data_IF_579512643490
#
_entry.id   IF_579512643490
#
_cell.length_a   1.000
_cell.length_b   1.000
_cell.length_c   1.000
_cell.angle_alpha   90.00
_cell.angle_beta   90.00
_cell.angle_gamma   90.00
#
_symmetry.space_group_name_H-M   'P 1'
#
loop_
_entity.id
_entity.type
_entity.pdbx_description
1 polymer ?
#
# COMPACT_ATOMS: atom_id res chain seq x y z
N UNK A 1 13.22 21.38 13.69
CA UNK A 1 11.56 21.25 14.12
C UNK A 1 11.25 20.35 12.60
N UNK A 2 11.40 20.89 11.40
CA UNK A 2 10.69 19.93 10.43
C UNK A 2 11.22 18.94 10.32
N UNK A 3 12.46 18.41 10.93
CA UNK A 3 12.74 16.61 10.81
C UNK A 3 12.64 16.20 11.82
N UNK A 4 11.82 16.53 12.84
CA UNK A 4 10.79 16.10 13.90
C UNK A 4 9.53 15.92 13.38
N UNK A 5 8.67 16.78 12.74
CA UNK A 5 7.68 16.36 11.83
C UNK A 5 7.87 15.44 10.91
N UNK A 6 9.06 15.18 10.29
CA UNK A 6 9.19 14.43 8.83
C UNK A 6 9.66 12.86 9.83
N UNK A 7 10.07 12.97 11.15
CA UNK A 7 10.57 11.58 11.33
C UNK A 7 8.62 11.24 12.37
N UNK A 8 7.90 11.66 12.86
CA UNK A 8 6.86 11.61 13.40
C UNK A 8 5.87 10.83 12.21
N UNK A 9 5.73 12.09 11.28
CA UNK A 9 5.19 11.21 9.75
C UNK A 9 5.68 9.85 9.29
N UNK A 10 6.62 9.64 9.29
CA UNK A 10 7.81 8.29 9.01
C UNK A 10 7.47 6.99 9.98
N UNK A 11 7.41 7.36 11.50
CA UNK A 11 6.88 6.87 12.02
C UNK A 11 5.34 6.66 12.65
N UNK A 12 4.49 6.80 11.66
CA UNK A 12 2.87 6.78 11.37
C UNK A 12 2.83 5.85 10.26
N UNK A 13 3.57 6.02 9.15
CA UNK A 13 3.82 5.30 8.10
C UNK A 13 4.42 3.34 8.32
N UNK A 14 5.76 3.61 9.62
CA UNK A 14 5.68 2.37 10.14
C UNK A 14 4.54 1.82 10.91
N UNK A 15 3.90 2.41 11.58
CA UNK A 15 2.66 2.46 12.12
C UNK A 15 1.42 1.35 10.93
N UNK A 16 1.61 2.26 10.30
CA UNK A 16 0.48 1.52 9.12
C UNK A 16 1.00 0.52 8.48
N UNK A 17 2.22 0.35 8.34
CA UNK A 17 2.42 -0.97 8.05
C UNK A 17 2.64 -2.38 9.33
N UNK A 18 2.74 -2.14 10.06
CA UNK A 18 2.75 -3.32 11.00
C UNK A 18 1.72 -4.29 11.16
N UNK A 19 0.33 -3.59 10.72
CA UNK A 19 -0.51 -4.58 11.22
C UNK A 19 -0.82 -5.26 9.72
N UNK A 20 -0.21 -4.68 8.68
CA UNK A 20 -0.91 -5.61 7.50
C UNK A 20 -0.63 -6.99 6.86
N UNK A 21 0.84 -7.82 7.11
CA UNK A 21 0.92 -9.08 7.20
C UNK A 21 0.57 -9.78 8.05
N UNK A 22 0.13 -9.41 9.46
CA UNK A 22 -0.31 -9.88 10.67
C UNK A 22 -1.33 -11.32 10.69
N UNK A 23 -2.51 -10.71 9.94
CA UNK A 23 -3.31 -11.78 9.81
C UNK A 23 -2.94 -12.79 9.09
N UNK A 24 -2.23 -12.64 8.12
CA UNK A 24 -1.58 -13.76 7.55
C UNK A 24 -0.55 -14.70 7.99
N UNK A 25 -0.15 -14.04 8.82
CA UNK A 25 0.81 -14.31 9.74
C UNK A 25 0.35 -15.27 10.89
N UNK A 26 -0.64 -14.60 11.41
CA UNK A 26 -1.48 -15.35 12.48
C UNK A 26 -2.41 -16.59 11.95
N UNK A 27 -3.23 -16.24 11.11
CA UNK A 27 -4.50 -17.24 10.50
C UNK A 27 -3.96 -18.97 10.71
N UNK A 28 -2.67 -19.66 10.41
CA UNK A 28 -2.75 -20.57 10.65
C UNK A 28 -3.18 -20.90 12.27
N UNK A 29 -2.16 -20.57 13.37
CA UNK A 29 -2.25 -20.32 14.50
C UNK A 29 -3.87 -20.50 14.96
N UNK A 30 -4.83 -19.39 14.77
CA UNK A 30 -6.20 -19.06 14.82
C UNK A 30 -6.74 -20.78 14.35
N UNK A 31 -6.67 -21.08 13.30
CA UNK A 31 -7.41 -22.38 13.15
C UNK A 31 -7.39 -23.16 14.03
N UNK A 32 -5.72 -23.33 14.50
CA UNK A 32 -5.35 -24.10 15.39
C UNK A 32 -6.18 -24.15 16.78
N UNK A 33 -6.47 -22.89 17.12
CA UNK A 33 -6.76 -22.66 18.41
C UNK A 33 -7.96 -22.98 18.56
N UNK A 34 -8.55 -23.86 19.21
CA UNK A 34 -9.53 -24.44 19.74
C UNK A 34 -11.04 -23.57 20.61
N UNK A 35 -10.23 -22.67 20.96
CA UNK A 35 -10.79 -21.39 21.40
C UNK A 35 -11.62 -20.49 20.43
N UNK A 36 -11.07 -20.66 19.53
CA UNK A 36 -11.45 -19.05 18.36
C UNK A 36 -12.20 -20.40 17.89
N UNK A 37 -13.69 -19.81 17.08
CA UNK A 37 -14.52 -20.07 16.88
C UNK A 37 -15.23 -19.82 15.27
N UNK A 38 -15.21 -20.40 14.37
CA UNK A 38 -15.91 -19.82 13.16
C UNK A 38 -17.13 -19.39 13.16
N UNK A 39 -17.95 -18.70 12.21
CA UNK A 39 -19.18 -18.71 12.27
C UNK A 39 -20.46 -20.09 12.10
N UNK A 40 -20.32 -20.46 11.92
CA UNK A 40 -20.83 -21.98 12.37
C UNK A 40 -20.31 -22.53 13.69
N UNK A 41 -19.54 -21.93 14.70
CA UNK A 41 -19.13 -22.58 15.65
C UNK A 41 -18.06 -23.52 15.76
N UNK A 42 -17.73 -24.05 14.47
CA UNK A 42 -16.30 -24.84 14.25
C UNK A 42 -14.92 -24.02 14.12
N UNK A 43 -13.72 -24.60 13.53
CA UNK A 43 -12.89 -24.25 12.65
C UNK A 43 -13.31 -23.58 11.60
N UNK A 44 -12.38 -22.13 11.76
CA UNK A 44 -12.95 -20.92 10.38
C UNK A 44 -12.76 -22.24 9.11
N UNK A 45 -13.07 -22.47 8.08
CA UNK A 45 -11.89 -22.69 6.75
C UNK A 45 -10.68 -21.93 6.41
N UNK A 46 -10.13 -22.03 5.68
CA UNK A 46 -9.01 -21.71 4.91
C UNK A 46 -9.28 -20.36 4.24
N UNK A 47 -10.17 -20.05 3.70
CA UNK A 47 -11.16 -19.46 2.86
C UNK A 47 -11.52 -17.68 3.67
N UNK A 48 -11.56 -18.60 5.08
CA UNK A 48 -12.71 -17.21 5.72
C UNK A 48 -11.70 -15.80 6.04
N UNK A 49 -10.33 -15.87 6.06
CA UNK A 49 -9.59 -14.68 5.97
C UNK A 49 -9.48 -13.81 4.99
N UNK A 50 -9.80 -14.21 3.90
CA UNK A 50 -10.27 -13.18 2.82
C UNK A 50 -11.62 -12.61 3.14
N UNK A 51 -12.39 -12.99 4.08
CA UNK A 51 -13.62 -11.70 4.35
C UNK A 51 -12.72 -10.87 5.07
N UNK A 52 -12.34 -11.38 6.10
CA UNK A 52 -11.67 -10.29 6.61
C UNK A 52 -10.98 -9.40 6.33
N UNK A 53 -9.88 -9.84 5.27
CA UNK A 53 -9.46 -8.76 4.19
C UNK A 53 -9.95 -7.83 3.58
N UNK A 54 -11.21 -8.48 3.22
CA UNK A 54 -12.39 -7.82 2.19
C UNK A 54 -13.00 -6.22 2.87
N UNK A 55 -13.17 -7.11 4.19
CA UNK A 55 -14.03 -5.81 4.86
C UNK A 55 -12.72 -5.04 5.57
N UNK A 56 -11.37 -5.05 5.67
CA UNK A 56 -10.65 -4.34 5.68
C UNK A 56 -10.18 -2.98 4.43
N UNK A 57 -10.23 -3.62 3.15
CA UNK A 57 -10.43 -3.61 2.14
C UNK A 57 -11.61 -2.38 1.47
N UNK A 58 -12.96 -3.12 1.84
CA UNK A 58 -13.57 -2.15 2.04
C UNK A 58 -14.06 -0.89 2.60
N UNK A 59 -13.58 -0.96 4.11
CA UNK A 59 -13.48 0.25 4.74
C UNK A 59 -12.31 1.02 4.34
N UNK A 60 -11.62 0.31 4.10
CA UNK A 60 -10.49 1.56 3.25
C UNK A 60 -10.85 2.15 2.58
N UNK A 61 -11.06 1.88 1.74
CA UNK A 61 -11.63 2.21 0.76
C UNK A 61 -12.80 3.67 0.49
N UNK A 62 -13.79 3.00 1.47
CA UNK A 62 -14.54 4.38 1.85
C UNK A 62 -13.85 5.20 2.52
N UNK A 63 -13.22 4.99 3.54
CA UNK A 63 -12.34 6.05 4.05
C UNK A 63 -11.35 7.08 3.66
N UNK A 64 -10.78 6.63 2.85
CA UNK A 64 -10.15 7.24 1.22
C UNK A 64 -10.82 7.95 0.60
N UNK A 65 -12.19 7.41 0.25
CA UNK A 65 -13.24 8.45 -0.45
C UNK A 65 -13.60 9.84 -0.27
N UNK A 66 -13.52 9.31 1.78
CA UNK A 66 -14.13 10.32 2.34
C UNK A 66 -12.93 11.45 2.74
N UNK A 67 -11.52 11.51 2.64
CA UNK A 67 -10.25 11.92 2.70
C UNK A 67 -10.35 13.09 2.99
N UNK A 68 -11.28 14.33 1.41
CA UNK A 68 -11.00 15.41 1.55
C UNK A 68 -11.69 16.03 2.34
N UNK A 69 -13.01 15.32 2.58
CA UNK A 69 -14.09 16.14 3.51
C UNK A 69 -13.39 15.83 4.95
N UNK A 70 -12.63 15.02 5.34
CA UNK A 70 -12.79 14.91 6.59
C UNK A 70 -10.99 15.46 6.66
N UNK A 71 -10.06 15.45 5.89
CA UNK A 71 -9.12 16.48 6.20
C UNK A 71 -9.19 18.24 5.97
N UNK A 72 -10.23 18.28 4.86
CA UNK A 72 -11.08 19.97 4.83
C UNK A 72 -11.50 20.08 6.79
N UNK A 73 -12.16 19.41 7.00
CA UNK A 73 -12.83 19.14 8.65
C UNK A 73 -11.96 19.75 9.59
N UNK A 74 -11.16 19.07 9.61
CA UNK A 74 -10.31 18.39 11.05
C UNK A 74 -8.48 18.82 10.89
N UNK A 75 -8.44 18.97 9.54
CA UNK A 75 -7.02 18.85 8.84
C UNK A 75 -6.17 17.71 8.90
N UNK A 76 -5.54 17.29 8.22
CA UNK A 76 -4.45 16.16 8.29
C UNK A 76 -3.67 15.75 9.51
N UNK A 77 -3.06 16.29 10.63
CA UNK A 77 -2.73 16.65 11.45
C UNK A 77 -3.95 15.71 12.46
N UNK A 78 -5.07 16.27 12.44
CA UNK A 78 -5.90 15.89 13.74
C UNK A 78 -6.27 14.22 13.14
N UNK A 79 -6.69 13.85 11.80
CA UNK A 79 -7.01 13.28 11.04
C UNK A 79 -5.89 11.53 11.41
N UNK A 80 -4.88 12.27 11.46
CA UNK A 80 -3.72 10.92 11.47
C UNK A 80 -3.27 10.54 12.35
N UNK A 81 -3.82 12.01 13.60
CA UNK A 81 -3.45 11.30 14.97
C UNK A 81 -4.53 10.45 15.43
N UNK A 82 -6.05 10.50 15.11
CA UNK A 82 -7.02 10.34 15.66
C UNK A 82 -6.67 8.56 14.72
N UNK A 83 -6.66 8.93 13.52
CA UNK A 83 -6.65 7.42 12.68
C UNK A 83 -5.71 6.42 13.57
N UNK A 84 -4.90 6.61 13.64
CA UNK A 84 -3.54 6.24 14.29
C UNK A 84 -3.94 5.64 15.73
N UNK A 85 -4.45 6.06 16.57
CA UNK A 85 -5.46 5.70 17.78
C UNK A 85 -6.41 4.95 17.58
N UNK A 86 -7.24 5.26 16.83
CA UNK A 86 -7.82 3.93 16.48
C UNK A 86 -7.56 2.81 15.92
N UNK A 87 -6.82 2.99 15.07
CA UNK A 87 -5.69 1.39 14.45
C UNK A 87 -5.41 0.76 15.57
N UNK A 88 -4.80 1.93 16.97
CA UNK A 88 -4.11 1.17 18.04
C UNK A 88 -5.38 0.02 18.71
N UNK A 89 -6.82 1.10 19.06
CA UNK A 89 -8.11 0.23 19.59
C UNK A 89 -8.44 -1.10 18.64
N UNK A 90 -8.47 -1.05 17.64
CA UNK A 90 -8.53 -1.76 16.70
C UNK A 90 -8.06 -3.09 16.71
N UNK A 91 -6.17 -2.89 17.34
CA UNK A 91 -5.44 -4.08 17.10
C UNK A 91 -5.23 -4.66 18.85
N UNK A 92 -6.15 -4.06 19.77
CA UNK A 92 -6.49 -4.57 21.05
C UNK A 92 -7.69 -5.37 20.69
N UNK A 93 -8.37 -4.87 19.75
CA UNK A 93 -10.28 -5.80 19.81
C UNK A 93 -9.64 -6.74 18.93
N UNK A 94 -8.60 -6.90 18.12
CA UNK A 94 -7.87 -8.26 17.11
C UNK A 94 -7.44 -8.78 18.58
N UNK A 95 -6.62 -8.87 19.48
CA UNK A 95 -6.27 -9.53 20.43
C UNK A 95 -7.03 -10.11 21.49
N UNK A 96 -8.07 -9.60 21.16
CA UNK A 96 -9.19 -10.24 22.35
C UNK A 96 -10.18 -10.99 21.46
N UNK A 97 -10.14 -11.03 20.32
CA UNK A 97 -11.19 -12.00 19.92
C UNK A 97 -11.11 -13.21 19.94
N UNK A 98 -12.40 -14.14 19.55
CA UNK A 98 -12.45 -15.60 19.94
C UNK A 98 -12.95 -16.38 19.28
N UNK A 99 -13.49 -15.38 17.95
CA UNK A 99 -14.53 -15.57 16.63
C UNK A 99 -14.33 -15.00 15.70
N UNK A 100 -14.35 -15.14 14.67
CA UNK A 100 -14.70 -15.25 13.14
C UNK A 100 -15.54 -13.75 13.16
N UNK A 101 -16.50 -13.48 13.45
CA UNK A 101 -17.24 -12.05 13.87
C UNK A 101 -16.78 -11.05 14.79
N UNK A 102 -16.00 -11.52 16.00
CA UNK A 102 -15.16 -10.46 16.41
C UNK A 102 -13.92 -10.02 15.23
N UNK A 103 -13.50 -10.90 14.38
CA UNK A 103 -12.17 -10.34 13.99
C UNK A 103 -13.12 -9.28 12.89
N UNK A 104 -13.92 -9.66 12.12
CA UNK A 104 -14.99 -9.08 10.86
C UNK A 104 -15.17 -7.57 11.54
N UNK A 105 -15.57 -7.33 13.19
CA UNK A 105 -16.00 -6.47 13.82
C UNK A 105 -15.06 -5.47 13.73
N UNK A 106 -14.27 -5.87 14.17
CA UNK A 106 -12.44 -5.00 14.66
C UNK A 106 -11.92 -4.73 12.82
N UNK A 107 -12.33 -5.76 11.94
CA UNK A 107 -11.52 -4.92 10.94
C UNK A 107 -12.41 -3.54 9.94
N UNK A 108 -13.42 -3.45 10.60
CA UNK A 108 -14.47 -1.99 10.33
C UNK A 108 -13.52 -1.03 10.92
N UNK A 109 -13.10 -0.67 12.35
CA UNK A 109 -12.29 0.18 12.65
C UNK A 109 -10.87 0.48 12.16
N UNK A 110 -10.48 -0.84 12.22
CA UNK A 110 -9.05 -0.97 11.72
C UNK A 110 -8.97 -0.06 10.17
N UNK A 111 -9.49 -0.70 9.11
CA UNK A 111 -9.88 -0.59 7.83
C UNK A 111 -10.14 1.03 7.47
N UNK A 112 -11.26 1.60 8.36
CA UNK A 112 -11.18 3.29 8.28
C UNK A 112 -10.13 4.04 9.20
N UNK A 113 -9.59 3.19 10.11
CA UNK A 113 -8.36 4.27 10.60
C UNK A 113 -7.04 3.83 9.47
N UNK A 114 -7.10 3.30 8.37
CA UNK A 114 -5.58 2.94 7.95
C UNK A 114 -5.95 3.52 6.48
N UNK A 115 -7.15 3.71 6.00
CA UNK A 115 -7.72 4.05 4.39
C UNK A 115 -7.31 5.84 4.70
N UNK A 116 -7.59 6.67 6.33
CA UNK A 116 -7.57 8.30 6.50
C UNK A 116 -6.11 8.51 6.97
N UNK A 117 -5.44 7.52 7.44
CA UNK A 117 -3.96 7.64 7.55
C UNK A 117 -2.93 7.41 6.08
N UNK A 118 -3.26 6.87 5.29
CA UNK A 118 -2.72 6.77 3.96
C UNK A 118 -3.48 8.28 3.30
N UNK A 119 -4.38 8.05 2.96
CA UNK A 119 -4.79 9.36 2.32
C UNK A 119 -4.41 10.63 2.47
N UNK A 120 -4.26 10.74 4.09
CA UNK A 120 -4.25 12.23 5.04
C UNK A 120 -2.45 12.55 4.44
N UNK A 121 -1.75 11.63 4.87
CA UNK A 121 -0.57 11.57 5.04
C UNK A 121 0.34 11.94 3.33
N UNK A 122 -0.38 11.15 2.31
CA UNK A 122 0.39 11.17 1.26
C UNK A 122 0.13 12.37 0.82
N UNK A 123 -1.09 12.66 0.69
CA UNK A 123 -1.62 14.72 0.18
C UNK A 123 -0.64 15.77 0.74
N UNK A 124 -0.24 15.34 2.40
CA UNK A 124 0.53 16.36 3.36
C UNK A 124 2.21 16.35 2.93
N UNK A 125 2.19 14.86 2.67
CA UNK A 125 3.93 15.12 2.09
C UNK A 125 4.28 15.82 0.61
N UNK A 126 3.17 15.31 -0.06
CA UNK A 126 3.21 15.71 -1.68
C UNK A 126 3.12 17.09 -2.03
N UNK A 127 2.61 17.51 -0.59
CA UNK A 127 2.39 19.55 -1.24
C UNK A 127 3.28 20.19 0.11
N UNK A 128 4.05 19.45 0.78
CA UNK A 128 4.58 20.11 1.69
C UNK A 128 6.29 19.73 1.55
N UNK A 129 6.98 18.57 1.10
CA UNK A 129 8.20 17.74 1.08
C UNK A 129 8.24 17.41 -0.52
N UNK A 130 9.89 17.62 -0.72
CA UNK A 130 10.40 16.77 -1.91
C UNK A 130 10.04 15.63 -2.25
N UNK A 131 10.02 14.94 -3.15
CA UNK A 131 9.59 13.78 -3.85
C UNK A 131 10.88 12.50 -2.79
N UNK A 132 11.63 13.02 -2.42
CA UNK A 132 12.64 12.24 -1.66
C UNK A 132 11.85 11.61 -0.69
N UNK A 133 11.10 12.20 -0.16
CA UNK A 133 10.11 12.12 1.37
C UNK A 133 9.07 10.98 1.18
N UNK A 134 8.43 11.17 -0.36
CA UNK A 134 7.27 10.17 -0.63
C UNK A 134 7.78 8.85 -0.71
N UNK A 135 9.02 8.65 -1.24
CA UNK A 135 9.97 7.37 -1.56
C UNK A 135 10.39 6.94 -0.21
N UNK A 136 10.95 7.55 0.63
CA UNK A 136 10.98 6.92 2.04
C UNK A 136 9.99 6.98 2.83
N UNK A 137 9.08 7.59 2.88
CA UNK A 137 7.53 7.36 3.63
C UNK A 137 7.48 6.07 3.51
N UNK A 138 7.24 5.50 1.87
CA UNK A 138 6.78 4.11 1.81
C UNK A 138 7.90 2.97 2.04
N UNK A 139 8.95 3.84 1.92
CA UNK A 139 10.18 2.72 2.55
C UNK A 139 9.54 2.15 4.41
N UNK A 140 9.26 3.51 4.80
CA UNK A 140 8.86 3.22 6.19
C UNK A 140 7.42 2.19 6.30
N UNK A 141 6.25 2.38 5.10
CA UNK A 141 5.75 1.57 5.23
C UNK A 141 6.36 0.16 5.27
N UNK A 142 6.75 -0.22 4.76
CA UNK A 142 7.55 -1.71 4.50
C UNK A 142 8.54 -2.10 4.91
N UNK A 143 9.42 -1.34 6.01
CA UNK A 143 9.85 -1.60 7.40
C UNK A 143 8.60 -2.33 8.35
N UNK A 144 7.69 -1.25 8.39
CA UNK A 144 6.74 -2.02 9.20
C UNK A 144 5.85 -3.56 8.48
N UNK A 145 5.73 -3.21 7.53
CA UNK A 145 4.92 -4.33 6.84
C UNK A 145 5.71 -5.83 7.37
N UNK A 146 7.19 -5.76 7.40
CA UNK A 146 8.12 -6.42 7.45
C UNK A 146 8.33 -6.88 8.77
N UNK A 147 7.60 -6.15 9.59
CA UNK A 147 8.24 -6.01 11.86
C UNK A 147 7.20 -6.98 11.92
N UNK A 148 6.08 -6.40 11.43
CA UNK A 148 4.18 -7.01 12.05
C UNK A 148 4.42 -8.40 12.20
N UNK A 149 4.36 -8.99 10.97
CA UNK A 149 4.57 -10.79 10.77
C UNK A 149 5.91 -11.16 11.47
N UNK A 150 7.23 -10.43 11.60
CA UNK A 150 7.69 -10.99 12.31
C UNK A 150 7.82 -11.13 13.94
N UNK A 151 7.03 -10.37 14.20
CA UNK A 151 6.57 -10.13 15.52
C UNK A 151 5.43 -11.21 16.18
N UNK A 152 4.36 -11.21 15.06
CA UNK A 152 3.81 -12.30 15.54
C UNK A 152 4.80 -13.85 15.17
N UNK A 153 5.46 -13.96 14.15
CA UNK A 153 6.03 -15.46 14.39
C UNK A 153 7.12 -15.45 15.12
N UNK A 154 7.68 -14.60 15.68
CA UNK A 154 8.26 -14.59 17.10
C UNK A 154 7.67 -14.71 18.24
N UNK A 155 6.73 -14.55 18.45
CA UNK A 155 5.44 -14.63 19.46
C UNK A 155 4.94 -16.49 18.98
N UNK A 156 4.52 -16.46 18.19
CA UNK A 156 4.48 -17.96 17.53
C UNK A 156 5.48 -19.08 18.21
N UNK A 157 6.54 -18.89 17.81
CA UNK A 157 7.60 -19.63 17.89
C UNK A 157 8.51 -20.52 19.39
N UNK A 158 8.04 -19.08 20.21
CA UNK A 158 7.48 -18.79 21.80
C UNK A 158 6.54 -19.57 22.75
N UNK A 159 6.25 -20.29 21.65
CA UNK A 159 4.67 -20.81 22.48
C UNK A 159 3.61 -19.79 22.84
N UNK A 160 3.66 -18.58 22.85
CA UNK A 160 2.71 -17.58 22.95
C UNK A 160 1.60 -18.02 21.86
N UNK A 161 0.04 -17.46 22.28
CA UNK A 161 -0.73 -17.71 21.25
C UNK A 161 -0.84 -16.97 20.69
N UNK A 162 -1.52 -16.73 19.27
CA UNK A 162 -1.46 -16.02 18.17
C UNK A 162 -1.67 -14.03 19.25
N UNK A 163 -2.81 -13.78 19.68
CA UNK A 163 -3.03 -13.36 20.42
C UNK A 163 -2.13 -12.26 21.15
N UNK A 164 -1.11 -12.67 21.25
CA UNK A 164 0.17 -11.93 21.93
C UNK A 164 0.45 -10.70 21.03
N UNK A 165 1.08 -11.55 19.99
CA UNK A 165 1.27 -11.28 18.67
C UNK A 165 0.72 -9.75 18.17
N UNK A 166 -0.82 -9.98 18.28
CA UNK A 166 -1.28 -8.49 18.29
C UNK A 166 -1.07 -7.69 19.56
N UNK A 167 -1.06 -8.12 20.89
CA UNK A 167 -1.30 -7.20 21.75
C UNK A 167 0.10 -6.38 21.32
N UNK A 168 1.26 -7.10 21.28
CA UNK A 168 2.43 -6.49 21.19
C UNK A 168 2.76 -5.19 20.05
N UNK A 169 2.40 -5.64 18.88
CA UNK A 169 2.34 -4.86 17.77
C UNK A 169 0.99 -3.52 18.35
N UNK A 170 -0.50 -3.85 18.65
CA UNK A 170 -1.02 -2.68 19.41
C UNK A 170 -0.50 -1.48 20.17
N UNK A 171 0.86 -2.03 21.56
CA UNK A 171 1.59 -1.51 21.96
C UNK A 171 2.37 -0.69 21.46
N UNK A 172 2.82 -1.10 20.36
CA UNK A 172 3.89 -0.05 19.45
C UNK A 172 2.73 0.71 18.34
N UNK A 173 1.95 0.27 18.17
CA UNK A 173 1.00 1.45 17.52
C UNK A 173 0.47 2.24 18.50
N UNK A 174 0.37 2.04 19.66
CA UNK A 174 -0.32 3.20 20.86
C UNK A 174 1.22 4.30 21.12
N UNK A 175 2.56 3.50 21.23
CA UNK A 175 3.87 4.54 20.95
C UNK A 175 3.72 5.40 20.10
N UNK A 176 3.04 4.55 18.74
CA UNK A 176 3.00 5.54 17.46
C UNK A 176 1.90 6.73 17.67
N UNK A 177 0.62 6.21 18.05
CA UNK A 177 -0.57 7.39 18.11
C UNK A 177 0.02 8.73 19.09
N UNK A 178 0.63 8.18 20.26
CA UNK A 178 1.29 9.02 21.26
C UNK A 178 2.61 9.76 21.04
N UNK A 179 3.27 9.53 19.97
CA UNK A 179 4.17 10.32 19.13
C UNK A 179 3.66 11.09 18.32
N UNK A 180 2.75 10.71 17.26
CA UNK A 180 1.76 11.51 16.50
C UNK A 180 0.88 12.24 17.15
N UNK A 181 0.43 12.06 18.53
CA UNK A 181 0.02 13.10 19.06
C UNK A 181 0.15 14.34 19.68
N UNK A 182 1.73 13.73 20.33
CA UNK A 182 2.67 14.91 20.74
C UNK A 182 3.67 15.85 19.58
N UNK A 183 3.41 15.14 18.65
CA UNK A 183 3.80 16.16 17.12
C UNK A 183 2.86 17.10 16.68
N UNK A 184 1.41 16.98 17.16
CA UNK A 184 0.73 18.20 16.69
C UNK A 184 0.81 19.70 16.94
N UNK A 185 1.64 20.09 17.79
CA UNK A 185 2.21 21.13 17.86
C UNK A 185 3.27 21.59 17.01
N UNK A 186 4.17 20.69 16.26
CA UNK A 186 4.98 20.86 14.98
C UNK A 186 4.20 21.13 14.14
N UNK A 187 3.17 20.46 13.51
CA UNK A 187 2.02 20.95 12.47
C UNK A 187 1.69 21.89 12.49
N UNK A 188 1.48 22.63 13.68
CA UNK A 188 0.91 24.00 13.46
C UNK A 188 1.93 25.24 12.91
N UNK A 189 2.87 24.75 13.85
CA UNK A 189 4.34 25.74 13.70
C UNK A 189 4.35 25.65 12.06
N UNK A 190 4.55 24.59 11.51
CA UNK A 190 5.01 24.27 9.91
C UNK A 190 4.07 24.70 9.12
N UNK A 191 2.77 24.81 9.48
CA UNK A 191 1.36 25.39 8.56
C UNK A 191 1.67 26.99 8.66
N UNK A 192 2.00 27.22 9.48
CA UNK A 192 1.84 29.11 9.89
C UNK A 192 3.50 29.64 9.72
N UNK A 193 4.28 28.31 9.73
CA UNK A 193 5.75 29.41 8.62
C UNK A 193 5.61 28.83 6.86
N UNK A 194 4.70 28.15 6.66
CA UNK A 194 4.75 28.35 5.45
C UNK A 194 3.83 29.73 4.59
N UNK A 195 3.27 30.66 5.09
CA UNK A 195 2.85 32.00 5.20
C UNK A 195 1.42 31.91 4.38
N UNK A 196 0.79 30.34 4.45
CA UNK A 196 -0.40 30.34 4.25
C UNK A 196 -1.10 30.90 5.55
N UNK A 197 -1.87 31.97 4.84
CA UNK A 197 -2.78 32.67 6.29
C UNK A 197 -3.74 31.65 7.39
N UNK A 198 -3.66 31.35 8.58
CA UNK A 198 -4.30 30.62 9.14
C UNK A 198 -5.88 31.28 9.38
N UNK A 199 -6.88 31.02 7.71
CA UNK A 199 -7.85 31.68 7.28
C UNK A 199 -7.67 31.61 5.54
N UNK A 200 -7.69 30.47 5.81
CA UNK A 200 -7.94 29.82 4.39
C UNK A 200 -8.97 30.87 3.73
N UNK A 201 -8.82 30.54 2.06
CA UNK A 201 -10.00 30.42 1.26
C UNK A 201 -10.94 29.98 1.51
N UNK A 202 -11.80 30.25 1.81
CA UNK A 202 -13.31 30.05 1.99
C UNK A 202 -13.34 28.56 1.81
N UNK A 203 -13.66 27.40 2.53
CA UNK A 203 -13.26 26.20 2.25
C UNK A 203 -14.14 25.78 1.19
N UNK A 204 -13.46 25.74 0.20
CA UNK A 204 -13.92 24.85 -1.32
C UNK A 204 -14.87 24.08 -0.85
N UNK A 205 -16.05 23.28 -1.05
CA UNK A 205 -17.00 22.40 -0.86
C UNK A 205 -15.84 21.11 -0.69
N UNK A 206 -16.04 20.15 -0.31
CA UNK A 206 -15.85 18.67 -0.36
C UNK A 206 -16.06 18.17 -2.00
N UNK A 207 -15.24 17.85 -2.73
CA UNK A 207 -15.39 17.88 -4.31
C UNK A 207 -16.31 16.14 -4.23
N UNK A 208 -17.28 16.26 -4.76
CA UNK A 208 -18.09 14.83 -5.31
C UNK A 208 -17.25 14.07 -6.21
N UNK A 209 -17.32 12.85 -5.86
CA UNK A 209 -16.67 11.73 -6.89
C UNK A 209 -17.13 12.34 -8.51
N UNK A 210 -18.51 12.13 -8.64
CA UNK A 210 -18.54 12.78 -10.39
C UNK A 210 -17.59 14.21 -10.33
N UNK A 211 -17.53 14.85 -9.49
CA UNK A 211 -16.76 16.28 -10.06
C UNK A 211 -15.07 15.96 -10.17
N UNK A 212 -14.81 14.78 -9.55
CA UNK A 212 -13.68 14.34 -9.65
C UNK A 212 -13.17 14.16 -10.78
N UNK A 213 -14.30 13.18 -11.53
CA UNK A 213 -14.45 12.42 -12.77
C UNK A 213 -13.90 12.99 -13.86
N UNK A 214 -14.41 14.12 -14.03
CA UNK A 214 -14.65 15.43 -14.85
C UNK A 214 -13.59 16.29 -15.15
N UNK A 215 -12.43 15.76 -13.76
CA UNK A 215 -11.36 16.55 -14.28
C UNK A 215 -10.89 16.36 -15.48
N UNK A 216 -10.14 17.11 -16.53
CA UNK A 216 -9.28 16.62 -17.85
C UNK A 216 -8.00 15.73 -16.80
N UNK A 217 -7.53 14.55 -16.96
CA UNK A 217 -6.62 13.90 -16.55
C UNK A 217 -7.18 12.80 -15.60
N UNK A 218 -7.71 13.06 -14.75
CA UNK A 218 -8.10 12.58 -13.31
C UNK A 218 -8.75 10.90 -13.79
N UNK A 219 -9.33 10.51 -14.48
CA UNK A 219 -9.99 9.38 -14.87
C UNK A 219 -8.33 8.23 -15.74
N UNK A 220 -7.50 8.90 -16.19
CA UNK A 220 -6.48 8.58 -16.52
C UNK A 220 -5.31 8.20 -14.95
N UNK A 221 -5.21 9.35 -14.54
CA UNK A 221 -4.01 9.21 -12.89
C UNK A 221 -4.85 8.06 -12.49
N UNK A 222 -6.04 7.97 -11.88
CA UNK A 222 -6.58 6.50 -11.13
C UNK A 222 -6.80 5.43 -12.10
N UNK A 223 -6.73 5.39 -13.17
CA UNK A 223 -7.19 4.07 -14.15
C UNK A 223 -5.38 3.71 -13.99
N UNK A 224 -4.34 4.72 -14.37
CA UNK A 224 -3.01 4.15 -14.32
C UNK A 224 -2.65 3.70 -12.77
N UNK A 225 -2.94 4.75 -11.85
CA UNK A 225 -2.56 3.83 -10.51
C UNK A 225 -3.18 2.62 -9.84
N UNK A 226 -4.70 2.39 -10.32
CA UNK A 226 -4.97 1.52 -10.25
C UNK A 226 -4.07 0.49 -11.31
N UNK A 227 -3.54 0.28 -12.34
CA UNK A 227 -2.93 -0.52 -12.89
C UNK A 227 -1.45 -1.32 -12.47
N UNK A 228 -0.89 0.04 -11.63
CA UNK A 228 0.24 0.06 -11.26
C UNK A 228 0.01 -0.44 -9.54
N UNK A 229 -1.11 -0.39 -8.63
CA UNK A 229 -1.42 -1.72 -7.60
C UNK A 229 -1.49 -2.81 -8.37
N UNK A 230 -2.07 -3.23 -8.98
CA UNK A 230 -1.86 -4.59 -9.89
C UNK A 230 -1.04 -5.27 -10.21
N UNK A 231 -0.16 -4.66 -11.02
CA UNK A 231 1.42 -4.97 -11.22
C UNK A 231 1.96 -5.67 -9.66
N UNK A 232 2.02 -4.41 -9.08
CA UNK A 232 3.12 -5.32 -7.69
C UNK A 232 2.40 -6.21 -6.82
N UNK A 233 0.85 -6.10 -6.68
CA UNK A 233 0.16 -7.53 -6.14
C UNK A 233 0.19 -8.29 -6.54
N UNK A 234 -0.09 -8.70 -7.81
CA UNK A 234 -0.07 -9.26 -8.88
C UNK A 234 0.94 -10.27 -8.72
N UNK A 235 2.01 -9.46 -9.08
CA UNK A 235 3.63 -10.20 -8.96
C UNK A 235 3.98 -10.63 -7.65
N UNK A 236 3.52 -9.82 -6.56
CA UNK A 236 4.02 -10.71 -5.34
C UNK A 236 3.52 -11.99 -5.00
N UNK A 237 1.98 -11.93 -5.38
CA UNK A 237 1.21 -12.71 -4.74
C UNK A 237 1.42 -14.06 -5.95
N UNK A 238 1.51 -14.22 -6.86
CA UNK A 238 1.69 -14.89 -8.25
C UNK A 238 3.33 -15.70 -8.35
N UNK A 239 4.26 -14.96 -8.02
CA UNK A 239 5.84 -15.41 -8.01
C UNK A 239 5.97 -16.70 -7.58
N UNK A 240 5.75 -17.15 -6.54
CA UNK A 240 5.97 -18.56 -6.05
C UNK A 240 5.44 -19.38 -6.94
N UNK A 241 4.13 -19.34 -7.29
CA UNK A 241 3.18 -20.18 -8.18
C UNK A 241 3.90 -20.32 -9.89
N UNK A 242 4.47 -19.13 -10.24
CA UNK A 242 5.02 -19.35 -11.32
C UNK A 242 6.42 -19.86 -11.08
N UNK A 243 7.44 -19.53 -10.20
CA UNK A 243 8.47 -20.37 -9.81
C UNK A 243 7.93 -21.81 -9.80
N UNK A 244 7.37 -22.54 -9.22
CA UNK A 244 6.64 -24.06 -8.90
C UNK A 244 6.31 -24.44 -10.06
N UNK A 245 5.41 -23.71 -10.55
CA UNK A 245 5.32 -24.08 -12.44
C UNK A 245 6.58 -24.28 -12.97
N UNK A 246 7.81 -23.81 -12.82
CA UNK A 246 9.15 -23.71 -13.34
C UNK A 246 9.94 -24.77 -12.46
N UNK A 247 9.16 -25.66 -12.38
CA UNK A 247 10.01 -27.27 -11.63
C UNK A 247 11.06 -26.44 -10.09
N UNK A 248 11.17 -25.29 -9.52
CA UNK A 248 11.86 -24.39 -8.13
C UNK A 248 10.36 -25.29 -7.21
N UNK A 249 11.00 -25.47 -6.09
CA UNK A 249 10.47 -26.58 -5.23
C UNK A 249 9.54 -25.48 -4.41
N UNK A 250 8.77 -26.11 -3.55
CA UNK A 250 7.65 -25.04 -2.94
C UNK A 250 8.55 -24.08 -1.72
N UNK A 251 9.47 -24.43 -1.08
CA UNK A 251 9.92 -23.75 -0.27
C UNK A 251 11.22 -22.73 -0.14
N UNK A 252 12.02 -23.16 -1.56
CA UNK A 252 12.53 -21.86 -2.63
C UNK A 252 11.39 -20.90 -3.50
N UNK A 253 10.57 -21.21 -4.04
CA UNK A 253 9.75 -20.31 -4.56
C UNK A 253 9.19 -19.64 -3.80
N UNK A 254 8.39 -19.84 -2.57
CA UNK A 254 8.39 -18.91 -1.88
C UNK A 254 9.38 -17.77 -0.87
N UNK A 255 10.47 -18.52 -0.90
CA UNK A 255 11.59 -17.74 -0.57
C UNK A 255 11.77 -16.44 -2.06
N UNK A 256 12.07 -17.14 -3.27
CA UNK A 256 12.23 -16.16 -4.11
C UNK A 256 11.10 -14.85 -4.38
N UNK A 257 10.36 -15.43 -4.16
CA UNK A 257 8.38 -14.44 -4.46
C UNK A 257 8.92 -13.41 -3.41
N UNK A 258 9.26 -13.90 -2.03
CA UNK A 258 9.46 -12.78 -1.25
C UNK A 258 10.56 -11.64 -1.94
N UNK A 259 11.58 -11.75 -2.46
CA UNK A 259 12.55 -11.07 -2.98
C UNK A 259 11.84 -9.82 -4.15
N UNK A 260 10.44 -9.66 -4.58
CA UNK A 260 9.97 -8.91 -4.99
C UNK A 260 9.53 -7.64 -4.03
N UNK A 261 9.24 -8.20 -3.00
CA UNK A 261 8.98 -6.88 -1.72
C UNK A 261 10.25 -6.41 -1.53
N UNK A 262 11.11 -7.45 -1.55
CA UNK A 262 12.90 -7.04 -1.11
C UNK A 262 13.20 -5.55 -2.03
N UNK A 263 13.18 -6.53 -3.38
CA UNK A 263 13.29 -5.27 -4.69
C UNK A 263 12.62 -3.87 -4.09
N UNK A 264 11.11 -4.03 -4.00
CA UNK A 264 10.15 -2.98 -3.66
C UNK A 264 11.09 -2.15 -2.67
N UNK A 265 11.36 -2.66 -1.69
CA UNK A 265 11.82 -1.79 -0.29
C UNK A 265 12.94 -1.22 -0.81
N UNK A 266 14.36 -2.27 -1.07
CA UNK A 266 15.28 -1.65 -1.28
C UNK A 266 15.28 -0.41 -2.36
N UNK A 267 14.73 -0.44 -3.60
CA UNK A 267 14.33 0.73 -4.44
C UNK A 267 13.60 1.73 -4.28
N UNK A 268 12.88 1.28 -3.10
CA UNK A 268 12.06 2.68 -2.65
C UNK A 268 13.02 3.50 -1.52
N UNK A 269 14.14 3.10 -1.01
CA UNK A 269 14.95 3.36 -0.07
C UNK A 269 15.74 4.05 -1.09
N UNK A 270 16.47 3.82 -1.71
CA UNK A 270 17.56 4.27 -2.76
C UNK A 270 16.47 5.26 -3.80
N UNK A 271 15.69 4.58 -4.60
CA UNK A 271 15.29 5.73 -5.03
C UNK A 271 14.99 7.14 -3.93
N UNK A 272 14.81 7.36 -3.12
CA UNK A 272 14.77 8.81 -2.67
C UNK A 272 15.66 9.73 -2.40
N UNK A 273 17.09 9.17 -3.12
CA UNK A 273 18.12 9.61 -3.48
C UNK A 273 18.23 9.69 -5.11
N UNK A 274 17.77 9.24 -5.21
CA UNK A 274 17.81 9.31 -7.27
C UNK A 274 17.02 10.40 -7.64
N UNK A 275 15.82 10.97 -6.75
CA UNK A 275 14.55 12.00 -7.07
C UNK A 275 15.60 13.36 -6.71
N UNK A 276 16.98 13.46 -6.27
CA UNK A 276 17.63 14.85 -6.01
C UNK A 276 17.96 14.71 -7.84
N UNK A 277 17.88 14.17 -8.30
CA UNK A 277 18.52 14.54 -9.63
C UNK A 277 17.49 14.09 -11.18
N UNK A 278 16.45 13.19 -11.01
CA UNK A 278 15.45 13.05 -11.92
C UNK A 278 13.98 13.39 -10.95
N UNK A 279 13.36 14.29 -11.82
CA UNK A 279 11.87 14.39 -11.11
C UNK A 279 10.82 13.68 -11.38
N UNK A 280 9.86 13.01 -10.74
CA UNK A 280 8.64 12.53 -10.92
C UNK A 280 8.09 11.53 -12.06
N UNK A 281 8.26 12.28 -13.05
CA UNK A 281 7.61 12.04 -14.45
C UNK A 281 9.02 11.27 -15.11
N UNK A 282 10.19 11.59 -14.58
CA UNK A 282 11.32 10.77 -14.80
C UNK A 282 12.01 9.70 -14.37
N UNK A 283 10.94 9.49 -12.82
CA UNK A 283 11.46 8.43 -12.08
C UNK A 283 10.56 7.55 -12.15
N UNK A 284 9.16 7.47 -12.46
CA UNK A 284 8.40 6.85 -13.05
C UNK A 284 8.45 6.14 -14.47
N UNK A 285 8.99 6.79 -15.69
CA UNK A 285 9.78 6.22 -16.39
C UNK A 285 10.51 5.20 -16.33
N UNK A 286 11.56 6.03 -15.44
CA UNK A 286 12.75 4.60 -15.34
C UNK A 286 12.04 3.49 -14.44
N UNK A 287 11.34 3.62 -13.70
CA UNK A 287 10.60 2.26 -13.25
C UNK A 287 9.90 1.62 -13.92
N UNK A 288 9.09 2.28 -14.98
CA UNK A 288 8.32 1.34 -16.17
C UNK A 288 9.51 0.55 -17.53
N UNK A 289 10.67 1.29 -17.62
CA UNK A 289 11.74 0.64 -18.12
C UNK A 289 12.41 -0.95 -17.45
N UNK A 290 12.64 -0.18 -15.98
CA UNK A 290 13.30 -1.68 -14.81
C UNK A 290 12.02 -2.25 -14.94
N UNK A 291 10.86 -2.04 -14.71
CA UNK A 291 9.50 -3.31 -14.84
C UNK A 291 9.73 -3.90 -15.85
N UNK A 292 9.82 -3.58 -17.43
CA UNK A 292 9.85 -4.06 -18.80
C UNK A 292 11.31 -5.15 -18.82
N UNK A 293 12.43 -4.47 -18.18
CA UNK A 293 13.79 -5.57 -18.06
C UNK A 293 13.07 -6.65 -17.12
N UNK A 294 12.50 -6.52 -16.05
CA UNK A 294 12.19 -7.83 -15.26
C UNK A 294 11.36 -8.56 -15.61
N UNK A 295 10.50 -8.45 -16.48
CA UNK A 295 9.37 -8.52 -17.36
C UNK A 295 9.93 -9.67 -18.17
N UNK A 296 11.16 -9.05 -19.02
CA UNK A 296 11.55 -9.80 -20.13
C UNK A 296 12.17 -10.99 -19.96
N UNK A 297 12.85 -10.57 -18.75
CA UNK A 297 13.64 -12.17 -17.83
C UNK A 297 12.74 -13.22 -17.32
N UNK A 298 11.75 -12.84 -16.69
CA UNK A 298 10.58 -13.64 -16.67
C UNK A 298 10.42 -14.22 -17.75
N UNK A 299 9.81 -13.64 -18.28
CA UNK A 299 9.31 -13.28 -19.93
C UNK A 299 10.08 -14.49 -20.85
N UNK A 300 11.33 -14.84 -20.78
CA UNK A 300 12.45 -15.75 -21.39
C UNK A 300 11.93 -17.00 -20.67
N UNK A 301 12.37 -16.78 -19.01
CA UNK A 301 12.16 -18.21 -18.55
C UNK A 301 11.12 -18.76 -18.87
N UNK A 302 9.79 -17.81 -19.22
CA UNK A 302 8.88 -18.77 -19.55
C UNK A 302 8.24 -19.26 -21.03
N UNK A 303 8.98 -18.59 -22.11
CA UNK A 303 8.86 -19.46 -22.67
C UNK A 303 10.18 -20.31 -23.54
N UNK A 304 11.35 -20.51 -22.59
CA UNK A 304 12.64 -21.01 -23.11
C UNK A 304 12.44 -22.32 -21.76
N UNK A 305 12.37 -23.53 -21.84
CA UNK A 305 12.42 -24.54 -21.03
C UNK A 305 13.97 -24.64 -20.25
N UNK A 306 14.83 -24.01 -21.56
CA UNK A 306 16.30 -24.20 -21.13
C UNK A 306 16.96 -22.81 -20.40
N UNK A 307 16.01 -22.05 -20.36
CA UNK A 307 16.41 -21.15 -19.33
C UNK A 307 16.46 -20.99 -17.88
N UNK A 308 17.47 -21.16 -17.50
CA UNK A 308 17.37 -21.38 -15.77
C UNK A 308 16.63 -20.75 -14.96
N UNK A 309 15.50 -21.20 -13.74
CA UNK A 309 14.35 -20.83 -13.23
C UNK A 309 15.12 -19.30 -12.24
N UNK A 310 16.61 -19.45 -12.00
CA UNK A 310 17.50 -18.91 -11.54
C UNK A 310 17.33 -16.78 -12.18
N UNK A 311 17.56 -17.49 -13.79
CA UNK A 311 17.07 -15.83 -14.52
C UNK A 311 15.31 -15.42 -14.15
N UNK A 312 14.29 -16.02 -13.95
CA UNK A 312 13.15 -15.78 -13.39
C UNK A 312 13.14 -15.06 -11.86
N UNK A 313 13.65 -16.03 -11.15
CA UNK A 313 14.10 -15.37 -9.54
C UNK A 313 14.49 -13.77 -9.75
N UNK A 314 15.85 -13.18 -10.80
CA UNK A 314 16.48 -12.32 -10.74
C UNK A 314 15.67 -11.46 -11.66
N UNK A 315 14.82 -12.10 -12.52
CA UNK A 315 13.73 -10.73 -13.00
C UNK A 315 12.54 -10.43 -12.12
N UNK A 316 12.31 -11.05 -11.46
CA UNK A 316 11.02 -10.64 -10.16
C UNK A 316 11.98 -9.27 -9.45
N UNK A 317 13.31 -9.51 -9.12
CA UNK A 317 13.71 -8.97 -8.08
C UNK A 317 13.96 -7.64 -8.77
N UNK A 318 14.63 -7.68 -10.16
CA UNK A 318 14.14 -6.45 -11.21
C UNK A 318 12.77 -5.45 -11.26
N UNK A 319 12.25 -6.39 -11.22
CA UNK A 319 10.54 -5.49 -11.49
C UNK A 319 9.97 -5.36 -10.66
N UNK A 320 10.33 -5.59 -9.17
CA UNK A 320 10.17 -5.22 -8.06
C UNK A 320 11.31 -3.79 -7.70
N UNK A 321 12.48 -3.76 -8.00
CA UNK A 321 13.48 -2.95 -8.14
C UNK A 321 12.40 -1.42 -8.75
N UNK A 322 12.12 -1.59 -9.93
CA UNK A 322 10.95 -1.14 -10.85
C UNK A 322 10.13 -0.39 -10.63
N UNK A 323 8.94 -1.62 -9.62
CA UNK A 323 7.71 -1.35 -9.30
C UNK A 323 8.33 0.30 -8.14
N UNK A 324 9.24 -0.05 -7.50
CA UNK A 324 9.93 1.06 -6.06
C UNK A 324 9.33 2.52 -6.53
N UNK A 325 9.76 3.06 -7.25
CA UNK A 325 9.52 4.92 -7.63
C UNK A 325 8.22 5.06 -7.87
N UNK A 326 7.43 4.21 -8.71
CA UNK A 326 5.92 4.60 -9.42
C UNK A 326 5.06 4.79 -8.29
N UNK A 327 4.70 3.84 -7.34
CA UNK A 327 3.97 4.74 -6.72
C UNK A 327 4.30 6.11 -5.87
N UNK A 328 5.45 6.49 -5.27
CA UNK A 328 5.50 7.60 -4.79
C UNK A 328 6.02 8.50 -5.86
N UNK A 329 5.88 8.56 -7.21
CA UNK A 329 6.28 9.27 -7.98
C UNK A 329 4.96 9.91 -8.69
N UNK A 330 3.87 9.47 -8.82
CA UNK A 330 2.30 9.31 -9.14
C UNK A 330 1.43 10.13 -8.30
N UNK A 331 1.84 9.45 -6.81
CA UNK A 331 1.05 10.53 -5.46
C UNK A 331 2.18 11.94 -5.54
N UNK A 332 3.61 11.76 -5.31
CA UNK A 332 3.72 13.32 -5.51
C UNK A 332 3.46 14.03 -6.22
N UNK A 333 3.20 13.87 -7.99
CA UNK A 333 3.41 14.32 -8.92
C UNK A 333 1.88 15.08 -9.24
N UNK A 334 0.86 14.51 -8.00
CA UNK A 334 -0.68 14.70 -8.54
C UNK A 334 -0.78 16.06 -8.01
N UNK A 335 -0.34 16.99 -6.94
CA UNK A 335 -1.10 18.28 -6.61
C UNK A 335 0.06 19.42 -8.46
N UNK A 336 1.05 18.94 -8.48
CA UNK A 336 1.17 19.99 -9.78
C UNK A 336 0.78 19.38 -11.00
N UNK A 337 0.28 18.13 -11.64
CA UNK A 337 -1.07 17.80 -12.58
C UNK A 337 -2.54 18.75 -12.33
N UNK A 338 -2.68 18.29 -10.81
CA UNK A 338 -4.12 18.94 -10.93
C UNK A 338 -4.90 20.17 -9.84
N UNK A 339 -3.41 20.72 -9.45
CA UNK A 339 -3.29 22.08 -8.55
C UNK A 339 -3.68 21.52 -7.22
N UNK A 340 -3.21 22.16 -6.36
CA UNK A 340 -2.78 22.07 -4.39
C UNK A 340 -4.32 21.98 -4.44
N UNK A 341 -5.20 22.21 -4.66
CA UNK A 341 -6.17 22.68 -4.02
C UNK A 341 -7.54 21.48 -4.47
N UNK A 342 -7.03 20.25 -5.17
CA UNK A 342 -7.61 19.52 -5.58
C UNK A 342 -6.95 17.82 -5.57
N UNK A 343 -5.72 18.36 -4.95
CA UNK A 343 -4.90 17.58 -4.39
C UNK A 343 -5.79 16.08 -4.05
N UNK A 344 -6.16 16.46 -2.65
CA UNK A 344 -6.50 15.59 -1.47
C UNK A 344 -7.85 14.41 -2.29
N UNK A 345 -8.50 15.57 -2.71
CA UNK A 345 -9.99 14.84 -3.51
C UNK A 345 -8.98 14.02 -4.57
N UNK A 346 -8.51 14.01 -4.92
CA UNK A 346 -7.75 12.88 -6.09
C UNK A 346 -6.75 11.90 -5.40
N UNK A 347 -6.62 12.20 -4.33
CA UNK A 347 -4.82 11.26 -4.06
C UNK A 347 -6.08 10.03 -2.97
N UNK A 348 -7.48 10.98 -2.42
CA UNK A 348 -8.23 9.99 -1.55
C UNK A 348 -9.01 8.92 -2.95
N UNK A 349 -9.23 9.78 -3.93
CA UNK A 349 -9.82 8.39 -5.02
C UNK A 349 -8.94 7.43 -5.48
N UNK A 350 -7.49 7.48 -5.63
CA UNK A 350 -6.21 7.44 -6.13
C UNK A 350 -6.08 6.48 -5.43
N UNK A 351 -6.26 6.06 -3.95
CA UNK A 351 -5.84 5.24 -2.82
C UNK A 351 -7.02 4.28 -2.80
N UNK A 352 -8.11 4.90 -3.46
CA UNK A 352 -9.96 3.94 -3.59
C UNK A 352 -9.44 2.64 -4.78
N UNK A 353 -8.74 3.39 -5.95
CA UNK A 353 -8.77 2.93 -7.06
C UNK A 353 -7.21 1.74 -6.67
N UNK A 354 -6.11 2.12 -6.66
CA UNK A 354 -5.13 1.04 -5.56
C UNK A 354 -5.74 0.16 -4.71
N UNK A 355 -6.69 0.19 -4.09
CA UNK A 355 -7.12 -1.55 -3.38
C UNK A 355 -8.12 -1.60 -4.14
N UNK A 356 -8.73 -1.04 -5.07
CA UNK A 356 -9.48 -1.76 -6.13
C UNK A 356 -8.63 -3.24 -6.91
N UNK A 357 -7.48 -2.33 -7.37
CA UNK A 357 -6.16 -2.84 -8.25
C UNK A 357 -6.09 -4.31 -7.43
N UNK A 358 -5.13 -3.85 -6.40
CA UNK A 358 -5.01 -4.86 -5.62
C UNK A 358 -5.37 -6.02 -4.92
N UNK A 359 -7.21 -5.77 -5.16
CA UNK A 359 -8.07 -6.35 -4.49
C UNK A 359 -8.63 -7.35 -5.81
N UNK A 360 -8.60 -6.62 -6.90
CA UNK A 360 -9.81 -7.63 -7.96
C UNK A 360 -8.57 -8.49 -8.87
N UNK A 361 -6.84 -7.69 -9.47
CA UNK A 361 -6.71 -8.33 -10.56
C UNK A 361 -5.90 -9.52 -10.28
N UNK A 362 -5.41 -9.99 -8.87
CA UNK A 362 -4.24 -11.02 -8.17
C UNK A 362 -5.68 -12.11 -9.01
N UNK A 363 -7.05 -12.27 -8.43
CA UNK A 363 -7.78 -13.08 -8.20
C UNK A 363 -7.92 -13.11 -10.06
N UNK A 364 -8.27 -12.24 -10.89
CA UNK A 364 -8.44 -12.57 -12.24
C UNK A 364 -7.31 -13.35 -13.28
N UNK A 365 -6.26 -13.02 -12.55
CA UNK A 365 -5.37 -13.63 -13.01
C UNK A 365 -5.24 -15.03 -12.74
N UNK A 366 -5.91 -15.37 -11.30
CA UNK A 366 -5.84 -16.56 -10.53
C UNK A 366 -7.15 -18.03 -11.42
N UNK A 367 -7.92 -16.79 -12.05
CA UNK A 367 -9.01 -17.39 -13.16
C UNK A 367 -7.89 -17.95 -14.44
N UNK A 368 -7.38 -16.87 -15.16
CA UNK A 368 -6.68 -17.23 -16.20
C UNK A 368 -5.31 -18.49 -15.74
N UNK A 369 -4.32 -18.08 -14.92
CA UNK A 369 -3.50 -19.45 -14.65
C UNK A 369 -4.06 -20.45 -14.29
N UNK A 370 -5.17 -20.69 -13.65
CA UNK A 370 -6.24 -22.46 -13.81
C UNK A 370 -6.59 -22.45 -14.73
N UNK A 371 -7.10 -22.10 -16.02
CA UNK A 371 -7.73 -22.15 -17.15
C UNK A 371 -6.63 -22.34 -18.59
N UNK A 372 -5.78 -21.65 -18.37
CA UNK A 372 -5.01 -21.82 -19.12
C UNK A 372 -3.00 -22.00 -18.50
N UNK A 373 -2.64 -20.83 -18.35
CA UNK A 373 -1.17 -21.60 -17.61
C UNK A 373 -0.77 -20.77 -16.34
N UNK A 374 -0.14 -20.71 -15.64
CA UNK A 374 0.48 -19.75 -14.61
C UNK A 374 1.75 -19.16 -15.54
N UNK A 375 2.01 -19.95 -16.66
CA UNK A 375 3.18 -18.73 -17.23
C UNK A 375 3.04 -17.90 -18.31
N UNK A 376 1.85 -17.53 -18.28
CA UNK A 376 1.42 -16.24 -18.52
C UNK A 376 1.46 -14.93 -18.17
N UNK A 377 1.83 -15.37 -16.77
CA UNK A 377 2.22 -13.85 -15.61
C UNK A 377 2.82 -13.05 -16.27
N UNK A 378 4.49 -12.92 -16.71
CA UNK A 378 4.89 -11.79 -17.55
C UNK A 378 4.38 -10.97 -18.35
N UNK A 379 3.40 -11.61 -19.40
CA UNK A 379 2.19 -10.99 -20.28
C UNK A 379 1.01 -10.40 -19.84
N UNK A 380 0.69 -10.80 -19.17
CA UNK A 380 -0.25 -10.36 -17.89
C UNK A 380 0.08 -9.06 -17.26
N UNK A 381 1.36 -8.73 -16.93
CA UNK A 381 1.52 -7.70 -15.94
C UNK A 381 2.22 -6.85 -16.77
N UNK A 382 2.62 -7.03 -18.04
CA UNK A 382 2.99 -6.47 -19.83
C UNK A 382 2.27 -5.53 -19.73
N UNK A 383 0.71 -6.50 -20.10
CA UNK A 383 -0.80 -5.56 -20.95
C UNK A 383 -0.92 -4.36 -19.52
N UNK A 384 -0.80 -4.97 -18.68
CA UNK A 384 -0.85 -3.68 -17.65
C UNK A 384 0.11 -2.72 -16.90
N UNK A 385 1.32 -2.81 -17.37
CA UNK A 385 2.16 -1.97 -17.72
C UNK A 385 2.08 -1.08 -18.81
N UNK A 386 1.97 -1.62 -20.41
CA UNK A 386 1.62 -1.01 -21.40
C UNK A 386 0.25 0.37 -21.01
N UNK A 387 -0.70 -0.36 -20.74
CA UNK A 387 -2.04 0.14 -20.04
C UNK A 387 -1.43 1.60 -18.77
N UNK A 388 -0.65 1.46 -18.30
CA UNK A 388 -0.08 2.60 -17.40
C UNK A 388 0.58 3.28 -17.79
N UNK A 389 1.64 2.99 -18.52
CA UNK A 389 2.34 3.92 -19.23
C UNK A 389 1.30 4.87 -20.34
N UNK A 390 0.54 3.86 -20.98
CA UNK A 390 -0.12 4.91 -22.03
C UNK A 390 -1.17 6.11 -21.06
N UNK A 391 -1.38 5.37 -20.11
CA UNK A 391 -2.35 6.38 -19.14
C UNK A 391 -1.80 7.43 -18.46
N UNK A 392 -0.61 7.47 -18.09
CA UNK A 392 0.31 8.20 -17.40
C UNK A 392 0.67 9.45 -18.67
N UNK A 393 1.23 9.07 -19.79
CA UNK A 393 1.93 9.71 -20.73
C UNK A 393 0.03 10.65 -21.52
N UNK A 394 -0.64 10.02 -21.08
CA UNK A 394 -1.95 10.98 -21.32
C UNK A 394 -2.54 11.90 -20.27
N UNK A 395 -1.87 11.62 -19.15
CA UNK A 395 -2.14 12.67 -17.88
C UNK A 395 -1.08 13.81 -18.37
N UNK A 396 0.67 13.01 -18.67
CA UNK A 396 1.21 14.36 -19.05
C UNK A 396 0.71 15.11 -19.95
N UNK A 397 0.16 15.08 -20.65
CA UNK A 397 0.11 15.44 -21.96
C UNK A 397 -1.64 16.67 -22.11
N UNK A 398 -2.55 15.90 -21.47
CA UNK A 398 -3.54 16.64 -21.19
C UNK A 398 -3.42 17.61 -19.87
N UNK A 399 -2.57 17.76 -18.67
CA UNK A 399 -2.22 18.66 -17.56
C UNK A 399 -1.27 19.88 -18.18
N UNK A 400 -0.27 19.44 -19.45
CA UNK A 400 0.79 20.16 -19.85
C UNK A 400 0.17 21.43 -20.23
N UNK A 401 -0.66 21.46 -20.82
CA UNK A 401 -1.68 22.18 -21.25
C UNK A 401 -3.25 23.14 -20.64
N UNK A 402 -2.60 22.90 -19.34
CA UNK A 402 -3.96 23.31 -18.22
C UNK A 402 -3.66 24.28 -17.10
#
# INVERSE_FOLDING_TARGET
MIHLLLAAIYLAFVGLGLPDGLLGAAWPAMRADAAFRGFGGGTPPLSHSGIVFAIIAICTVVSALQSDRTTKRFGAARVTAFSTALAAVALFGFAQCRSMAGLCLWAVPYGLAAGAIDAALNNYVALHFASRHMSWLHCMWGVGATAGPYVMGAALTRGAPWQRGYLLVGIAQVLVAAAVLASLPLWRRAEGASGSPAGTPAARRPLRLAEILRIPGARAILLCFFCYCAIEQTAGLWAATFLAHRGVSPERAAFYASMVYLGITLGRGIGGFATIKWNDDQMLRIGEGIIVAGLALVGAAALAPAVPSGVACAGFVVAGFGCAPVYPSIIHSTPAHFGADKSQAIIGVQMAFAYLGTTAMPPLFGVLARHVTPALLPLYLLALLILMAALYERVVRVTAHA
#
